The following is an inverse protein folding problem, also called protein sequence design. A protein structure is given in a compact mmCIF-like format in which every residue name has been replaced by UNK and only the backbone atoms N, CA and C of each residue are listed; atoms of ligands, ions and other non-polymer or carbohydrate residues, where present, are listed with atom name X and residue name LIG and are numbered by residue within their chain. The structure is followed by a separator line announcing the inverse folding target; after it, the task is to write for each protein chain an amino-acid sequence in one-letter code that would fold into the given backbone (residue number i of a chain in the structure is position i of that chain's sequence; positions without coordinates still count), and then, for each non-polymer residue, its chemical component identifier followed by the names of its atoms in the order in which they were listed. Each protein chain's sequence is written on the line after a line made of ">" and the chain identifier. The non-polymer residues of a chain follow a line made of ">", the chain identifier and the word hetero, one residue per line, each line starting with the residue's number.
data_IF_279691652512
#
_entry.id   IF_279691652512
#
_cell.length_a   1.000
_cell.length_b   1.000
_cell.length_c   1.000
_cell.angle_alpha   90.00
_cell.angle_beta   90.00
_cell.angle_gamma   90.00
#
_symmetry.space_group_name_H-M   'P 1'
#
loop_
_entity.id
_entity.type
_entity.pdbx_description
1 polymer ?
#
# COMPACT_ATOMS: atom_id res chain seq x y z
N UNK A 1 -14.37 -2.48 14.35
CA UNK A 1 -14.56 -1.75 12.62
C UNK A 1 -15.97 -2.70 11.73
N UNK A 2 -17.28 -2.78 12.28
CA UNK A 2 -17.79 -2.98 11.36
C UNK A 2 -19.20 -2.58 12.23
N UNK A 3 -19.59 -1.74 12.49
CA UNK A 3 -20.80 -1.29 12.84
C UNK A 3 -22.07 -0.54 12.01
N UNK A 4 -21.56 0.20 11.41
CA UNK A 4 -22.41 1.10 10.60
C UNK A 4 -22.76 0.67 9.29
N UNK A 5 -22.38 -0.29 8.78
CA UNK A 5 -22.81 -1.16 7.35
C UNK A 5 -24.22 -1.66 7.97
N UNK A 6 -24.16 -1.99 9.59
CA UNK A 6 -25.05 -2.81 10.15
C UNK A 6 -26.95 -2.14 10.26
N UNK A 7 -26.31 -0.52 10.45
CA UNK A 7 -27.32 0.15 10.68
C UNK A 7 -28.52 0.12 9.80
N UNK A 8 -28.17 0.36 8.31
CA UNK A 8 -29.22 -0.09 7.00
C UNK A 8 -29.42 -1.48 7.03
N UNK A 9 -28.88 -2.13 6.68
CA UNK A 9 -29.10 -3.68 6.52
C UNK A 9 -30.25 -3.96 7.93
N UNK A 10 -29.85 -3.93 9.11
CA UNK A 10 -31.03 -4.23 10.26
C UNK A 10 -32.54 -3.68 10.48
N UNK A 11 -32.68 -2.84 10.02
CA UNK A 11 -33.90 -1.78 10.25
C UNK A 11 -34.50 -1.89 8.75
N UNK A 12 -35.18 -2.43 8.21
CA UNK A 12 -35.12 -2.43 6.72
C UNK A 12 -37.51 -2.74 7.12
N UNK A 13 -37.72 -2.04 7.91
CA UNK A 13 -39.38 -1.70 7.61
C UNK A 13 -39.53 -0.01 7.79
N UNK A 14 -38.85 0.50 8.34
CA UNK A 14 -38.74 2.30 8.12
C UNK A 14 -38.17 2.96 7.53
N UNK A 15 -38.88 3.01 6.16
CA UNK A 15 -38.15 4.23 5.39
C UNK A 15 -39.52 5.96 5.60
N UNK A 16 -38.13 6.88 6.23
CA UNK A 16 -38.65 7.79 6.37
C UNK A 16 -39.13 8.90 4.88
N UNK A 17 -41.06 8.53 5.02
CA UNK A 17 -41.41 9.47 3.71
C UNK A 17 -40.81 10.94 3.73
N UNK A 18 -40.36 11.84 2.93
CA UNK A 18 -40.44 13.18 2.74
C UNK A 18 -38.98 13.50 3.85
N UNK A 19 -37.73 12.45 3.83
CA UNK A 19 -36.79 12.94 4.18
C UNK A 19 -36.14 14.63 3.61
N UNK A 20 -35.80 14.68 4.47
CA UNK A 20 -35.13 16.05 3.68
C UNK A 20 -33.87 16.22 4.38
N UNK A 21 -32.57 15.98 3.17
CA UNK A 21 -31.36 15.55 3.37
C UNK A 21 -31.02 16.41 2.37
N UNK A 22 -29.58 17.08 3.11
CA UNK A 22 -28.80 18.63 2.39
C UNK A 22 -27.59 17.48 1.38
N UNK A 23 -27.23 16.80 1.21
CA UNK A 23 -25.80 16.34 0.68
C UNK A 23 -26.69 15.32 -0.44
N UNK A 24 -27.60 14.27 0.58
CA UNK A 24 -28.07 13.12 -0.10
C UNK A 24 -29.39 13.60 -0.58
N UNK A 25 -29.57 14.72 -1.35
CA UNK A 25 -30.47 15.20 -2.00
C UNK A 25 -30.74 15.01 -3.61
N UNK A 26 -29.79 14.49 -4.37
CA UNK A 26 -29.70 13.37 -5.42
C UNK A 26 -30.42 11.85 -5.29
N UNK A 27 -29.94 11.37 -4.47
CA UNK A 27 -30.31 10.10 -3.56
C UNK A 27 -32.14 10.05 -3.68
N UNK A 28 -32.35 11.41 -3.01
CA UNK A 28 -34.08 11.49 -2.35
C UNK A 28 -34.54 11.11 -3.91
N UNK A 29 -34.04 12.23 -5.14
CA UNK A 29 -35.10 12.80 -5.75
C UNK A 29 -34.88 11.19 -6.62
N UNK A 30 -34.17 10.46 -6.70
CA UNK A 30 -34.26 9.25 -6.97
C UNK A 30 -35.32 7.95 -6.49
N UNK A 31 -35.41 8.23 -5.22
CA UNK A 31 -36.29 7.33 -4.47
C UNK A 31 -37.30 7.58 -3.86
N UNK A 32 -38.31 9.17 -4.83
CA UNK A 32 -39.29 9.84 -4.51
C UNK A 32 -39.47 10.78 -3.08
N UNK A 33 -37.77 10.72 -2.54
CA UNK A 33 -37.88 11.12 -0.97
C UNK A 33 -38.12 10.03 0.18
N UNK A 34 -37.81 9.08 -0.32
CA UNK A 34 -37.90 7.94 0.49
C UNK A 34 -36.28 8.15 1.06
N UNK A 35 -35.89 7.57 2.15
CA UNK A 35 -34.51 6.84 2.79
C UNK A 35 -34.60 6.29 4.26
N UNK A 36 -33.73 5.66 4.02
CA UNK A 36 -33.32 4.85 5.45
C UNK A 36 -32.65 5.91 6.63
N UNK A 37 -31.67 7.18 5.78
CA UNK A 37 -31.23 8.36 7.03
C UNK A 37 -32.25 9.13 7.19
N UNK A 38 -32.09 9.81 8.64
CA UNK A 38 -33.02 10.66 9.17
C UNK A 38 -31.59 12.04 8.59
N UNK A 39 -32.19 13.34 8.87
CA UNK A 39 -31.29 14.76 8.95
C UNK A 39 -30.38 14.61 9.83
N UNK A 40 -31.17 14.14 10.87
CA UNK A 40 -29.56 14.04 12.37
C UNK A 40 -28.33 13.32 11.78
N UNK A 41 -28.64 11.64 11.34
CA UNK A 41 -28.08 10.70 10.89
C UNK A 41 -27.18 11.41 9.89
N UNK A 42 -27.76 11.63 9.02
CA UNK A 42 -26.99 12.72 7.78
C UNK A 42 -25.90 13.77 8.47
N UNK A 43 -26.27 14.47 9.34
CA UNK A 43 -25.19 15.70 9.81
C UNK A 43 -24.12 15.18 10.61
N UNK A 44 -24.33 13.82 11.58
CA UNK A 44 -23.63 13.22 12.40
C UNK A 44 -22.71 11.99 11.31
N UNK A 45 -22.73 12.08 10.47
CA UNK A 45 -22.12 11.32 9.23
C UNK A 45 -21.33 12.56 8.77
N UNK A 46 -21.90 13.52 8.48
CA UNK A 46 -20.88 14.32 7.61
C UNK A 46 -19.93 14.99 8.78
N UNK A 47 -20.15 15.13 10.12
CA UNK A 47 -19.35 15.66 11.23
C UNK A 47 -18.09 14.21 11.05
N UNK A 48 -18.29 13.21 11.31
CA UNK A 48 -17.30 11.94 11.54
C UNK A 48 -16.66 11.63 9.84
N UNK A 49 -17.25 12.01 8.76
CA UNK A 49 -16.85 11.32 7.66
C UNK A 49 -15.17 11.78 7.23
N UNK A 50 -14.52 13.53 7.67
CA UNK A 50 -13.09 13.86 7.60
C UNK A 50 -12.57 12.97 8.25
N UNK A 51 -12.63 12.55 9.46
CA UNK A 51 -12.22 11.80 10.69
C UNK A 51 -12.15 10.30 9.91
N UNK A 52 -13.06 10.27 9.70
CA UNK A 52 -13.06 8.52 9.16
C UNK A 52 -11.92 8.67 7.57
N UNK A 53 -12.40 9.06 6.66
CA UNK A 53 -11.30 9.41 5.55
C UNK A 53 -9.69 9.92 5.88
N UNK A 54 -9.67 10.65 7.00
CA UNK A 54 -7.88 10.50 7.39
C UNK A 54 -7.79 9.43 8.23
N UNK A 55 -8.42 8.44 9.07
CA UNK A 55 -7.72 7.46 9.30
C UNK A 55 -7.71 6.24 8.09
N UNK A 56 -8.72 6.39 7.82
CA UNK A 56 -8.17 5.46 6.01
C UNK A 56 -7.08 5.62 4.91
N UNK A 57 -6.62 7.10 4.88
CA UNK A 57 -5.70 7.29 4.02
C UNK A 57 -4.33 6.99 5.21
N UNK A 58 -4.40 7.42 6.24
CA UNK A 58 -3.17 6.82 7.17
C UNK A 58 -3.11 5.73 7.21
N UNK A 59 -3.90 4.55 7.37
CA UNK A 59 -3.45 2.96 7.61
C UNK A 59 -2.98 2.98 6.12
N UNK A 60 -3.79 3.50 5.42
CA UNK A 60 -2.96 2.40 3.85
C UNK A 60 -1.73 3.38 3.32
N UNK A 61 -1.59 4.58 4.19
CA UNK A 61 -0.49 5.20 3.75
C UNK A 61 0.63 4.36 4.44
N UNK A 62 0.74 3.96 5.78
CA UNK A 62 1.05 2.92 6.50
C UNK A 62 1.80 1.84 5.91
N UNK A 63 0.14 0.89 5.23
CA UNK A 63 0.43 -0.53 5.07
C UNK A 63 1.54 -0.09 3.10
N UNK A 64 1.27 1.22 2.50
CA UNK A 64 2.46 1.54 1.66
C UNK A 64 3.27 1.68 1.69
N UNK A 65 3.78 2.65 2.80
CA UNK A 65 5.07 2.69 3.31
C UNK A 65 6.22 1.34 3.92
N UNK A 66 5.21 0.73 4.61
CA UNK A 66 6.19 -0.61 4.83
C UNK A 66 5.99 -1.68 3.57
N UNK A 67 5.86 -1.77 2.66
CA UNK A 67 5.33 -2.28 1.53
C UNK A 67 6.96 -1.63 0.31
N UNK A 68 6.88 -0.65 0.66
CA UNK A 68 7.70 0.66 -0.15
C UNK A 68 8.95 -0.39 0.28
N UNK A 69 9.26 0.32 1.91
CA UNK A 69 10.48 -0.20 2.83
C UNK A 69 11.19 -1.82 2.44
N UNK A 70 9.94 -2.78 2.17
CA UNK A 70 10.40 -4.13 2.23
C UNK A 70 11.02 -4.11 1.28
N UNK A 71 10.23 -3.82 0.20
CA UNK A 71 10.76 -3.92 -1.64
C UNK A 71 12.37 -3.22 -1.87
N UNK A 72 12.47 -1.61 -1.01
CA UNK A 72 13.55 -1.11 -1.02
C UNK A 72 14.96 -2.01 -0.53
N UNK A 73 14.65 -2.41 1.54
CA UNK A 73 15.62 -3.52 1.55
C UNK A 73 15.65 -4.83 0.58
N UNK A 74 14.72 -5.01 0.40
CA UNK A 74 14.92 -6.70 -0.84
C UNK A 74 15.88 -6.24 -1.46
N UNK A 75 15.46 -4.96 -2.26
CA UNK A 75 16.49 -4.57 -3.44
C UNK A 75 18.16 -4.27 -3.56
N UNK A 76 18.41 -3.44 -1.81
CA UNK A 76 19.45 -3.16 -1.38
C UNK A 76 20.16 -4.93 -1.02
N UNK A 77 19.86 -5.33 -0.86
CA UNK A 77 20.02 -6.93 -0.29
C UNK A 77 20.61 -7.46 -1.09
N UNK A 78 19.70 -7.61 -2.05
CA UNK A 78 20.40 -8.49 -3.96
C UNK A 78 21.17 -7.84 -4.76
N UNK A 79 21.27 -6.34 -4.45
CA UNK A 79 22.81 -5.82 -5.04
C UNK A 79 23.41 -5.64 -3.99
N UNK A 80 23.40 -5.67 -3.26
CA UNK A 80 24.73 -5.60 -2.35
C UNK A 80 25.50 -7.52 -2.33
N UNK A 81 24.82 -8.54 -2.71
CA UNK A 81 24.84 -9.70 -2.96
C UNK A 81 25.47 -10.10 -4.24
N UNK A 82 25.10 -9.50 -5.24
CA UNK A 82 25.39 -9.32 -6.81
C UNK A 82 26.97 -8.74 -6.48
N UNK A 83 27.12 -7.51 -6.42
CA UNK A 83 28.37 -6.82 -5.87
C UNK A 83 29.50 -7.89 -5.24
N UNK A 84 28.99 -8.12 -3.70
CA UNK A 84 30.23 -9.04 -3.63
C UNK A 84 30.48 -10.65 -4.42
N UNK A 85 29.45 -11.32 -5.35
CA UNK A 85 29.73 -12.49 -5.97
C UNK A 85 30.26 -11.72 -7.17
N UNK A 86 30.78 -10.70 -8.15
CA UNK A 86 31.31 -9.73 -9.32
C UNK A 86 32.44 -9.51 -8.35
N UNK A 87 32.97 -9.14 -7.34
CA UNK A 87 33.84 -8.72 -6.66
C UNK A 87 34.65 -10.16 -6.27
N UNK A 88 34.20 -10.78 -5.78
CA UNK A 88 34.79 -12.43 -5.60
C UNK A 88 35.18 -12.99 -6.85
N UNK A 89 34.14 -13.19 -7.70
CA UNK A 89 34.63 -13.69 -9.32
C UNK A 89 35.65 -12.63 -10.28
N UNK A 90 35.76 -11.61 -10.18
CA UNK A 90 37.03 -11.05 -10.53
C UNK A 90 38.07 -11.13 -9.65
N UNK A 91 38.03 -11.33 -8.64
CA UNK A 91 39.42 -11.52 -8.08
C UNK A 91 40.19 -12.81 -8.05
N UNK A 92 39.06 -14.13 -7.99
CA UNK A 92 39.40 -15.67 -8.23
C UNK A 92 40.48 -15.36 -9.80
N UNK A 93 39.60 -14.65 -10.65
CA UNK A 93 39.96 -14.83 -12.46
C UNK A 93 41.23 -14.10 -12.70
N UNK A 94 41.47 -12.90 -11.12
CA UNK A 94 42.91 -11.92 -11.51
C UNK A 94 44.18 -12.99 -10.68
N UNK A 95 43.99 -13.58 -9.72
CA UNK A 95 44.74 -14.75 -8.93
C UNK A 95 45.36 -15.76 -10.18
N UNK A 96 44.24 -16.34 -10.93
CA UNK A 96 44.24 -17.36 -12.43
C UNK A 96 45.26 -16.85 -13.29
N UNK A 97 45.33 -15.28 -13.69
CA UNK A 97 46.00 -15.02 -14.78
C UNK A 97 47.33 -14.19 -14.38
N UNK A 98 47.27 -14.15 -13.02
CA UNK A 98 48.94 -13.37 -12.01
C UNK A 98 49.49 -15.33 -11.97
N UNK A 99 49.05 -16.46 -11.80
CA UNK A 99 49.47 -17.52 -11.50
C UNK A 99 50.07 -18.37 -13.22
N UNK A 100 48.73 -18.01 -13.94
CA UNK A 100 49.24 -18.37 -15.43
C UNK A 100 50.99 -17.61 -16.17
N UNK A 101 50.54 -16.09 -15.80
CA UNK A 101 51.88 -15.33 -15.97
C UNK A 101 53.08 -15.64 -15.08
N UNK A 102 53.13 -16.17 -13.96
CA UNK A 102 54.25 -16.55 -13.79
C UNK A 102 54.90 -18.07 -13.82
N UNK A 103 53.68 -18.96 -14.50
CA UNK A 103 54.47 -20.50 -14.66
C UNK A 103 54.80 -19.89 -16.34
N UNK A 104 54.51 -18.83 -17.42
CA UNK A 104 54.80 -18.67 -18.75
C UNK A 104 56.51 -17.88 -18.55
N UNK A 105 56.46 -17.44 -17.26
CA UNK A 105 57.55 -16.77 -16.73
C UNK A 105 58.63 -17.60 -16.62
N UNK A 106 58.23 -18.85 -15.81
CA UNK A 106 59.43 -19.81 -15.47
C UNK A 106 59.86 -20.92 -16.73
N UNK A 107 58.86 -20.85 -17.59
CA UNK A 107 58.82 -22.05 -18.80
C UNK A 107 59.82 -20.69 -19.50
N UNK A 108 59.50 -19.27 -19.92
CA UNK A 108 60.46 -18.59 -21.00
C UNK A 108 61.77 -18.24 -19.99
N UNK A 109 62.56 -18.78 -19.02
CA UNK A 109 63.09 -17.75 -18.41
C UNK A 109 63.79 -16.56 -18.76
N UNK A 110 62.77 -15.88 -18.39
CA UNK A 110 62.82 -14.28 -18.14
C UNK A 110 62.67 -14.08 -16.77
#
# INVERSE_FOLDING_TARGET
>A
MVEFRTHCRKKFTFFQKNATLSVCHGTLRATGGNSCCTRPMEDEFLLTAPEYLHEHIQMSNEVLKAKITQSDAKFRGSTFQIIQETLRKYNISKLQSRSSFAFFRRILRL
#
